data_IF_230443290214
#
_entry.id   IF_230443290214
#
_cell.length_a   1.000
_cell.length_b   1.000
_cell.length_c   1.000
_cell.angle_alpha   90.00
_cell.angle_beta   90.00
_cell.angle_gamma   90.00
#
_symmetry.space_group_name_H-M   'P 1'
#
loop_
_entity.id
_entity.type
_entity.pdbx_description
1 polymer ?
#
# COMPACT_ATOMS: atom_id res chain seq x y z
N UNK A 1 19.38 58.25 24.13
CA UNK A 1 19.32 58.24 22.28
C UNK A 1 18.50 56.88 22.10
N UNK A 2 17.77 56.38 21.45
CA UNK A 2 17.63 55.93 20.41
C UNK A 2 18.94 54.69 19.63
N UNK A 3 18.21 53.49 19.62
CA UNK A 3 17.02 52.78 18.91
C UNK A 3 16.99 51.23 19.44
N UNK A 4 16.26 50.85 19.55
CA UNK A 4 16.21 49.35 19.01
C UNK A 4 15.59 48.50 18.13
N UNK A 5 16.50 47.53 17.27
CA UNK A 5 15.70 46.42 16.31
C UNK A 5 15.62 45.12 16.72
N UNK A 6 14.34 44.22 16.63
CA UNK A 6 13.88 43.88 16.18
C UNK A 6 14.38 42.81 15.14
N UNK A 7 13.68 41.36 14.99
CA UNK A 7 12.41 40.99 14.68
C UNK A 7 12.98 39.84 15.54
N UNK A 8 12.37 38.73 16.13
CA UNK A 8 12.82 37.23 16.20
C UNK A 8 11.55 36.62 15.29
N UNK A 9 11.64 36.18 13.94
CA UNK A 9 10.50 35.46 13.38
C UNK A 9 10.04 34.16 14.24
N UNK A 10 9.44 33.92 14.47
CA UNK A 10 8.94 32.79 15.18
C UNK A 10 8.53 32.15 13.61
N UNK A 11 8.75 30.88 13.26
CA UNK A 11 8.05 30.39 12.45
C UNK A 11 7.09 29.77 12.59
N UNK A 12 6.10 29.66 12.93
CA UNK A 12 4.37 28.93 13.10
C UNK A 12 5.29 27.68 12.26
N UNK A 13 5.64 26.92 12.73
CA UNK A 13 5.57 25.39 11.94
C UNK A 13 4.28 25.07 12.25
N UNK A 14 3.59 25.10 10.89
CA UNK A 14 2.13 23.66 10.90
C UNK A 14 2.61 22.72 10.96
N UNK A 15 2.44 22.48 12.27
CA UNK A 15 2.57 20.83 12.71
C UNK A 15 0.90 20.31 12.49
N UNK A 16 0.92 19.73 11.06
CA UNK A 16 -0.26 19.16 10.51
C UNK A 16 -0.54 18.07 11.31
N UNK A 17 -1.62 17.59 12.02
CA UNK A 17 -1.93 16.61 12.81
C UNK A 17 -1.52 15.13 11.97
N UNK A 18 -0.60 14.22 12.31
CA UNK A 18 0.01 13.27 11.92
C UNK A 18 -1.45 12.37 12.30
N UNK A 19 -2.57 12.61 11.42
CA UNK A 19 -3.41 11.25 11.86
C UNK A 19 -2.97 10.54 12.01
N UNK A 20 -3.18 9.42 13.23
CA UNK A 20 -2.26 7.53 13.63
C UNK A 20 -2.41 7.25 12.19
N UNK A 21 -1.33 7.09 11.38
CA UNK A 21 -1.45 5.92 10.35
C UNK A 21 -1.80 4.63 10.96
N UNK A 22 -2.81 4.35 10.37
CA UNK A 22 -3.34 2.80 9.91
C UNK A 22 -2.11 2.49 9.16
N UNK A 23 -1.04 2.12 10.47
CA UNK A 23 0.12 1.92 9.87
C UNK A 23 -0.03 0.72 9.14
N UNK A 24 0.12 0.98 7.68
CA UNK A 24 -0.12 0.12 6.42
C UNK A 24 1.50 -1.15 6.27
N UNK A 25 1.17 -1.96 6.98
CA UNK A 25 2.26 -3.08 6.87
C UNK A 25 3.10 -3.44 5.30
N UNK A 26 2.13 -3.04 4.42
CA UNK A 26 2.52 -3.03 3.06
C UNK A 26 3.44 -1.76 2.39
N UNK A 27 3.29 -0.82 3.03
CA UNK A 27 3.94 0.92 2.69
C UNK A 27 5.09 0.35 1.88
N UNK A 28 5.03 1.66 0.73
CA UNK A 28 6.86 1.75 0.13
C UNK A 28 7.16 0.36 0.00
N UNK A 29 6.68 -0.63 -0.61
CA UNK A 29 7.20 -2.14 -0.37
C UNK A 29 6.94 -2.55 -2.00
N UNK A 30 8.00 -2.97 -2.44
CA UNK A 30 7.74 -4.43 -3.65
C UNK A 30 7.92 -5.89 -2.91
N UNK A 31 6.46 -6.75 -3.38
CA UNK A 31 6.71 -7.91 -2.88
C UNK A 31 6.28 -9.06 -4.21
N UNK A 32 6.61 -10.23 -3.59
CA UNK A 32 6.56 -11.20 -4.57
C UNK A 32 5.83 -12.52 -3.38
N UNK A 33 5.25 -13.20 -4.77
CA UNK A 33 4.65 -14.16 -4.31
C UNK A 33 5.02 -15.45 -5.09
N UNK A 34 4.83 -16.68 -4.40
CA UNK A 34 4.94 -18.15 -5.69
C UNK A 34 4.37 -19.32 -4.72
N UNK A 35 3.77 -19.83 -4.89
CA UNK A 35 2.76 -20.62 -4.04
C UNK A 35 1.79 -21.71 -5.01
N UNK A 36 2.12 -22.89 -4.86
CA UNK A 36 1.17 -23.66 -5.45
C UNK A 36 0.90 -23.34 -7.18
N UNK A 37 1.63 -23.09 -7.90
CA UNK A 37 1.35 -22.63 -9.03
C UNK A 37 0.92 -20.86 -9.35
N UNK A 38 0.48 -20.45 -8.26
CA UNK A 38 0.21 -19.17 -8.47
C UNK A 38 1.20 -18.54 -8.39
N UNK A 39 1.40 -17.21 -9.32
CA UNK A 39 2.37 -16.33 -8.63
C UNK A 39 2.34 -14.85 -9.33
N UNK A 40 2.82 -13.56 -8.41
CA UNK A 40 2.96 -12.60 -8.95
C UNK A 40 3.09 -11.19 -8.24
N UNK A 41 4.10 -10.31 -8.97
CA UNK A 41 4.77 -9.10 -7.97
C UNK A 41 3.89 -8.05 -7.81
N UNK A 42 4.50 -7.58 -7.02
CA UNK A 42 3.42 -6.43 -7.16
C UNK A 42 4.21 -5.32 -5.71
N UNK A 43 3.64 -4.14 -6.74
CA UNK A 43 4.25 -2.76 -5.39
C UNK A 43 3.32 -2.27 -4.95
N UNK A 44 3.48 -1.76 -3.84
CA UNK A 44 2.33 -0.71 -2.99
C UNK A 44 2.53 0.58 -2.51
N UNK A 45 2.17 1.63 -2.96
CA UNK A 45 2.64 3.00 -2.71
C UNK A 45 3.24 3.24 -1.38
N UNK A 46 3.04 4.30 -0.85
CA UNK A 46 3.90 4.63 0.86
C UNK A 46 2.19 5.14 1.52
N UNK A 47 1.59 5.59 1.09
CA UNK A 47 0.22 5.81 1.79
C UNK A 47 -0.61 4.63 2.09
N UNK A 48 -0.15 3.56 0.60
CA UNK A 48 -0.96 2.17 1.07
C UNK A 48 -2.58 2.27 0.37
N UNK A 49 -2.75 3.39 -0.72
CA UNK A 49 -3.37 3.84 -1.76
C UNK A 49 -4.03 3.44 -2.74
N UNK A 50 -2.65 2.55 -2.96
CA UNK A 50 -2.37 2.12 -4.90
C UNK A 50 -1.54 0.96 -4.72
N UNK A 51 -1.96 -0.29 -5.65
CA UNK A 51 -1.23 -1.50 -5.83
C UNK A 51 -0.97 -1.09 -7.10
N UNK A 52 0.59 -1.67 -7.83
CA UNK A 52 0.57 -1.48 -9.19
C UNK A 52 1.22 -3.26 -9.30
N UNK A 53 0.12 -4.03 -9.85
CA UNK A 53 0.10 -5.51 -10.09
C UNK A 53 1.18 -5.83 -11.41
N UNK A 54 2.13 -6.27 -11.27
CA UNK A 54 2.85 -6.86 -12.40
C UNK A 54 2.58 -8.17 -13.18
N UNK A 55 2.01 -8.17 -14.44
CA UNK A 55 1.80 -9.05 -15.23
C UNK A 55 3.29 -9.06 -16.31
N UNK A 56 4.10 -10.17 -16.28
CA UNK A 56 5.01 -10.92 -16.82
C UNK A 56 4.85 -10.28 -18.50
N UNK A 57 3.59 -10.88 -18.62
CA UNK A 57 2.88 -10.72 -20.23
C UNK A 57 1.91 -9.75 -20.84
N UNK A 58 1.09 -8.85 -19.96
CA UNK A 58 0.24 -8.66 -20.17
C UNK A 58 -0.64 -6.85 -19.77
N UNK A 59 1.08 -6.68 -19.59
CA UNK A 59 1.36 -5.23 -18.85
C UNK A 59 0.71 -4.98 -17.26
N UNK A 60 1.63 -4.56 -16.57
CA UNK A 60 1.16 -3.87 -15.70
C UNK A 60 -0.31 -2.85 -14.79
N UNK A 61 -0.85 -3.50 -14.18
CA UNK A 61 -2.26 -3.12 -13.54
C UNK A 61 -2.30 -2.56 -12.40
N UNK A 62 -3.10 -1.67 -12.19
CA UNK A 62 -2.80 -0.41 -11.09
C UNK A 62 -4.44 -0.34 -11.01
N UNK A 63 -4.21 -0.71 -9.32
CA UNK A 63 -5.42 -0.34 -8.75
C UNK A 63 -5.45 0.29 -7.47
N UNK A 64 -6.68 1.28 -7.03
CA UNK A 64 -7.09 1.77 -5.83
C UNK A 64 -7.15 0.95 -4.91
N UNK A 65 -6.71 0.70 -3.78
CA UNK A 65 -6.86 0.21 -2.35
C UNK A 65 -7.63 1.12 -1.29
N UNK A 66 -8.27 0.40 -1.08
CA UNK A 66 -9.08 0.92 0.56
C UNK A 66 -9.38 0.04 1.59
N UNK A 67 -9.21 0.60 2.49
CA UNK A 67 -9.39 -0.32 4.06
C UNK A 67 -10.80 -1.13 4.01
N UNK A 68 -10.22 -2.05 4.24
CA UNK A 68 -11.44 -3.59 4.52
C UNK A 68 -11.67 -3.37 5.77
N UNK A 69 -11.89 -4.61 6.52
CA UNK A 69 -11.99 -5.73 7.85
C UNK A 69 -10.63 -5.99 8.05
N UNK A 70 -9.98 -6.26 7.25
CA UNK A 70 -9.08 -7.72 7.18
C UNK A 70 -7.72 -6.63 6.55
N UNK A 71 -7.86 -5.29 5.85
CA UNK A 71 -6.21 -5.17 6.00
C UNK A 71 -6.85 -4.07 4.17
N UNK A 72 -6.50 -3.99 3.39
CA UNK A 72 -6.70 -3.08 2.08
C UNK A 72 -6.98 -4.11 0.61
N UNK A 73 -7.88 -3.79 0.17
CA UNK A 73 -8.69 -4.19 -0.42
C UNK A 73 -8.51 -3.68 -2.06
N UNK A 74 -8.18 -4.24 -3.22
CA UNK A 74 -7.92 -3.38 -4.84
C UNK A 74 -8.77 -4.56 -5.85
N UNK A 75 -8.94 -3.94 -6.33
CA UNK A 75 -9.94 -4.80 -7.96
C UNK A 75 -8.60 -4.91 -9.19
N UNK A 76 -8.48 -6.19 -9.20
CA UNK A 76 -7.61 -6.09 -10.83
C UNK A 76 -8.89 -6.89 -11.74
N UNK A 77 -8.61 -6.55 -13.47
CA UNK A 77 -9.11 -6.99 -13.96
C UNK A 77 -9.50 -8.69 -14.43
N UNK A 78 -8.91 -9.49 -13.13
CA UNK A 78 -8.65 -11.34 -13.08
C UNK A 78 -9.03 -11.66 -12.04
N UNK A 79 -8.96 -10.62 -10.98
CA UNK A 79 -8.89 -10.88 -9.50
C UNK A 79 -9.00 -9.69 -8.41
N UNK A 80 -9.44 -9.67 -7.31
CA UNK A 80 -9.61 -8.84 -6.27
C UNK A 80 -8.65 -8.96 -5.55
N UNK A 81 -7.99 -8.26 -5.35
CA UNK A 81 -6.76 -8.61 -3.94
C UNK A 81 -7.05 -8.03 -2.70
N UNK A 82 -6.54 -8.52 -1.45
CA UNK A 82 -6.62 -7.77 -0.17
C UNK A 82 -5.58 -8.39 0.12
N UNK A 83 -4.95 -7.30 0.82
CA UNK A 83 -3.48 -7.27 1.55
C UNK A 83 -3.75 -6.99 2.74
N UNK A 84 -3.69 -8.29 3.79
CA UNK A 84 -3.84 -8.79 5.00
C UNK A 84 -3.56 -7.45 6.26
N UNK A 85 -4.17 -7.41 7.06
CA UNK A 85 -3.17 -6.22 8.25
C UNK A 85 -2.14 -7.19 9.31
N UNK A 86 -1.23 -8.19 8.23
CA UNK A 86 -0.33 -8.57 8.97
C UNK A 86 1.03 -8.35 7.96
N UNK A 87 0.78 -8.19 6.99
CA UNK A 87 1.99 -7.59 6.43
C UNK A 87 2.58 -8.52 5.63
N UNK A 88 2.31 -9.96 5.46
CA UNK A 88 2.84 -11.36 5.16
C UNK A 88 1.95 -11.57 4.36
N UNK A 89 0.24 -11.70 3.98
CA UNK A 89 -0.69 -12.67 3.10
C UNK A 89 -1.79 -11.40 2.60
N UNK A 90 -1.57 -12.04 1.62
CA UNK A 90 -2.76 -11.33 0.24
C UNK A 90 -3.50 -12.64 0.38
N UNK A 91 -5.34 -11.78 0.00
CA UNK A 91 -6.03 -13.08 -0.68
C UNK A 91 -6.42 -12.28 -1.95
N UNK A 92 -6.42 -13.44 -2.75
CA UNK A 92 -6.53 -13.54 -4.11
C UNK A 92 -8.24 -14.19 -4.34
N UNK A 93 -9.17 -13.53 -5.16
CA UNK A 93 -10.35 -14.17 -4.77
C UNK A 93 -10.33 -14.11 -6.75
N UNK A 94 -10.50 -14.94 -7.45
CA UNK A 94 -10.86 -14.77 -8.87
C UNK A 94 -12.18 -14.45 -9.48
N UNK A 95 -12.01 -13.36 -10.67
CA UNK A 95 -13.61 -13.58 -11.08
C UNK A 95 -14.63 -14.70 -10.94
N UNK A 96 -14.05 -15.71 -11.13
CA UNK A 96 -14.90 -17.00 -11.10
C UNK A 96 -15.33 -17.48 -8.94
N UNK A 97 -14.65 -16.31 -8.04
CA UNK A 97 -15.29 -16.76 -6.96
C UNK A 97 -14.15 -17.38 -6.56
N UNK A 98 -13.23 -18.49 -6.84
CA UNK A 98 -12.52 -19.23 -6.42
C UNK A 98 -11.31 -17.84 -5.18
N UNK A 99 -11.04 -18.07 -4.33
CA UNK A 99 -10.46 -17.23 -3.32
C UNK A 99 -8.90 -18.19 -2.51
N UNK A 100 -8.26 -17.72 -2.61
CA UNK A 100 -6.67 -18.42 -2.29
C UNK A 100 -5.84 -17.19 -1.28
N UNK A 101 -5.52 -17.06 -0.43
CA UNK A 101 -4.12 -16.98 0.48
C UNK A 101 -3.35 -17.24 0.14
N UNK A 102 -2.44 -16.11 0.15
CA UNK A 102 -0.82 -16.57 -0.19
C UNK A 102 0.07 -16.00 0.58
N UNK A 103 1.31 -16.42 0.63
CA UNK A 103 2.60 -15.47 1.51
C UNK A 103 3.28 -14.47 0.40
N UNK A 104 3.19 -13.17 0.86
CA UNK A 104 4.23 -12.40 -0.10
C UNK A 104 5.24 -12.09 0.81
N UNK A 105 6.25 -12.45 -0.27
CA UNK A 105 7.92 -11.77 0.53
C UNK A 105 7.80 -10.38 -0.35
N UNK A 106 8.68 -9.39 1.06
CA UNK A 106 9.45 -8.11 0.14
C UNK A 106 10.00 -8.18 -0.08
N UNK A 107 10.81 -7.81 -0.99
CA UNK A 107 11.82 -8.43 -2.05
C UNK A 107 12.86 -7.01 -1.93
N UNK A 108 12.35 -5.66 -1.24
CA UNK A 108 12.78 -4.18 -1.30
C UNK A 108 12.88 -3.72 0.05
#
# INVERSE_FOLDING_TARGET
>A
MKRPLALATLCLGLATPAMAADTCPWSDGQYAFREHGIYGDFAVNGDCTELVWDRLSNAPETTTLERSKHGWKGKLSKADVELLDNGESLRLTSTGGAMRQVKAKREN
#
